data_IF_707789074454
#
_entry.id   IF_707789074454
#
_cell.length_a   1.000
_cell.length_b   1.000
_cell.length_c   1.000
_cell.angle_alpha   90.00
_cell.angle_beta   90.00
_cell.angle_gamma   90.00
#
_symmetry.space_group_name_H-M   'P 1'
#
loop_
_entity.id
_entity.type
_entity.pdbx_description
1 polymer ?
#
# COMPACT_ATOMS: atom_id res chain seq x y z
N UNK A 1 52.69 41.95 7.87
CA UNK A 1 52.44 40.57 7.49
C UNK A 1 50.58 40.60 7.60
N UNK A 2 50.00 39.93 6.64
CA UNK A 2 49.31 38.51 6.58
C UNK A 2 48.16 38.63 6.65
N UNK A 3 47.23 38.09 5.98
CA UNK A 3 46.15 37.90 6.17
C UNK A 3 44.70 38.50 6.66
N UNK A 4 43.70 38.96 5.48
CA UNK A 4 42.69 38.73 5.34
C UNK A 4 42.04 37.51 5.89
N UNK A 5 40.87 36.49 6.28
CA UNK A 5 40.30 35.67 6.20
C UNK A 5 38.44 36.42 6.44
N UNK A 6 37.85 35.97 5.57
CA UNK A 6 36.60 36.50 4.52
C UNK A 6 35.91 34.91 4.99
N UNK A 7 35.31 34.86 5.96
CA UNK A 7 34.43 33.61 6.20
C UNK A 7 32.98 33.69 5.50
N UNK A 8 32.99 33.43 4.44
CA UNK A 8 31.42 33.30 3.75
C UNK A 8 31.83 31.37 3.81
N UNK A 9 30.08 31.07 3.91
CA UNK A 9 29.37 30.10 4.06
C UNK A 9 28.25 29.24 5.05
N UNK A 10 27.36 28.88 4.77
CA UNK A 10 26.72 28.55 3.76
C UNK A 10 25.14 28.38 4.01
N UNK A 11 24.52 29.34 2.88
CA UNK A 11 22.71 28.86 2.71
C UNK A 11 23.24 27.00 2.30
N UNK A 12 22.76 26.35 2.96
CA UNK A 12 21.96 25.28 2.16
C UNK A 12 20.97 24.64 3.13
N UNK A 13 19.77 24.95 3.23
CA UNK A 13 18.63 25.45 2.82
C UNK A 13 18.49 23.99 1.35
N UNK A 14 17.43 23.78 1.70
CA UNK A 14 16.36 23.08 0.52
C UNK A 14 16.51 21.09 0.29
N UNK A 15 16.83 20.02 1.20
CA UNK A 15 17.22 19.02 0.70
C UNK A 15 16.20 18.41 2.16
N UNK A 16 15.85 18.64 2.96
CA UNK A 16 15.02 17.73 4.04
C UNK A 16 13.69 18.21 3.69
N UNK A 17 13.64 19.41 3.84
CA UNK A 17 11.82 20.13 4.13
C UNK A 17 11.07 19.48 2.90
N UNK A 18 11.22 19.24 1.77
CA UNK A 18 10.70 18.65 0.53
C UNK A 18 10.44 17.44 0.46
N UNK A 19 10.93 16.25 1.08
CA UNK A 19 10.72 15.16 1.41
C UNK A 19 9.88 14.45 2.22
N UNK A 20 10.33 15.39 3.93
CA UNK A 20 8.68 15.50 4.81
C UNK A 20 7.19 16.26 3.98
N UNK A 21 7.48 17.34 3.38
CA UNK A 21 6.53 18.01 3.10
C UNK A 21 5.66 17.36 1.73
N UNK A 22 6.14 15.73 0.74
CA UNK A 22 6.19 15.29 -0.41
C UNK A 22 4.89 14.31 0.65
N UNK A 23 5.33 13.71 1.89
CA UNK A 23 4.82 12.66 2.41
C UNK A 23 3.53 13.57 3.37
N UNK A 24 3.43 14.57 3.81
CA UNK A 24 2.28 15.18 4.31
C UNK A 24 1.19 15.67 3.48
N UNK A 25 1.70 15.78 2.21
CA UNK A 25 0.69 16.21 1.44
C UNK A 25 -0.52 15.72 0.71
N UNK A 26 -0.03 14.23 0.94
CA UNK A 26 -1.23 13.50 0.50
C UNK A 26 -2.40 12.91 1.41
N UNK A 27 -1.60 13.51 2.43
CA UNK A 27 -3.20 13.50 3.53
C UNK A 27 -4.06 14.47 3.75
N UNK A 28 -4.44 15.25 3.07
CA UNK A 28 -5.13 16.54 2.98
C UNK A 28 -6.27 17.00 2.01
N UNK A 29 -6.72 16.15 1.26
CA UNK A 29 -8.19 16.18 0.38
C UNK A 29 -9.44 15.53 0.80
N UNK A 30 -10.00 16.41 0.68
CA UNK A 30 -11.60 15.53 0.70
C UNK A 30 -11.98 14.83 2.20
N UNK A 31 -12.96 15.20 2.43
CA UNK A 31 -13.67 15.39 4.08
C UNK A 31 -13.38 14.15 4.70
N UNK A 32 -12.85 13.42 5.34
CA UNK A 32 -12.01 12.39 6.25
C UNK A 32 -13.20 11.93 6.26
N UNK A 33 -14.18 10.99 5.22
CA UNK A 33 -15.08 9.61 6.31
C UNK A 33 -13.82 8.93 6.21
N UNK A 34 -13.81 8.03 7.45
CA UNK A 34 -12.80 7.03 7.07
C UNK A 34 -13.00 5.83 6.22
N UNK A 35 -12.08 5.47 4.80
CA UNK A 35 -12.14 4.42 4.49
C UNK A 35 -13.06 3.82 4.80
N UNK A 36 -14.09 3.26 4.26
CA UNK A 36 -15.27 1.94 4.90
C UNK A 36 -14.70 0.42 4.60
N UNK A 37 -15.28 -0.72 5.12
CA UNK A 37 -14.64 -1.78 4.09
C UNK A 37 -15.10 -1.71 3.20
N UNK A 38 -16.50 -1.82 2.69
CA UNK A 38 -16.51 -1.54 1.03
C UNK A 38 -15.85 -0.60 0.49
N UNK A 39 -15.33 0.52 0.60
CA UNK A 39 -14.15 1.36 -0.23
C UNK A 39 -12.98 0.29 -0.33
N UNK A 40 -12.39 0.14 0.58
CA UNK A 40 -11.18 -0.84 0.58
C UNK A 40 -11.71 -2.02 -0.60
N UNK A 41 -13.10 -2.58 -0.44
CA UNK A 41 -13.07 -4.04 -1.39
C UNK A 41 -13.40 -3.16 -2.56
N UNK A 42 -13.95 -2.40 -3.22
CA UNK A 42 -14.29 -1.83 -4.41
C UNK A 42 -12.72 -1.53 -5.04
N UNK A 43 -11.57 -0.34 -4.73
CA UNK A 43 -10.38 -0.17 -4.88
C UNK A 43 -9.87 -1.73 -5.09
N UNK A 44 -9.82 -2.70 -4.11
CA UNK A 44 -9.26 -4.07 -4.65
C UNK A 44 -9.90 -4.98 -5.34
N UNK A 45 -11.27 -4.90 -5.70
CA UNK A 45 -11.71 -5.41 -6.78
C UNK A 45 -11.32 -5.15 -7.98
N UNK A 46 -11.39 -3.46 -8.30
CA UNK A 46 -11.05 -3.12 -9.12
C UNK A 46 -9.89 -3.35 -9.92
N UNK A 47 -8.41 -3.41 -9.03
CA UNK A 47 -6.95 -3.22 -9.19
C UNK A 47 -6.81 -4.64 -9.12
N UNK A 48 -7.07 -5.49 -8.79
CA UNK A 48 -6.99 -6.71 -8.55
C UNK A 48 -7.54 -7.92 -8.56
N UNK A 49 -8.76 -7.91 -9.41
CA UNK A 49 -10.16 -8.46 -9.87
C UNK A 49 -10.58 -9.05 -8.61
N UNK A 50 -11.81 -10.18 -8.67
CA UNK A 50 -12.53 -10.67 -8.06
C UNK A 50 -12.09 -11.85 -7.10
N UNK A 51 -11.38 -12.42 -8.02
CA UNK A 51 -10.52 -13.71 -6.80
C UNK A 51 -9.38 -13.54 -6.09
N UNK A 52 -8.64 -12.50 -6.59
CA UNK A 52 -7.42 -12.10 -5.74
C UNK A 52 -8.17 -11.55 -4.69
N UNK A 53 -8.68 -10.19 -4.52
CA UNK A 53 -9.82 -9.78 -3.72
C UNK A 53 -10.46 -10.62 -2.35
N UNK A 54 -11.02 -11.77 -2.70
CA UNK A 54 -11.77 -13.08 -2.32
C UNK A 54 -10.43 -13.71 -1.30
N UNK A 55 -9.64 -13.76 -2.22
CA UNK A 55 -8.67 -14.41 -1.55
C UNK A 55 -7.76 -14.01 -0.46
N UNK A 56 -7.57 -12.54 -0.61
CA UNK A 56 -6.66 -11.72 0.51
C UNK A 56 -7.81 -11.40 1.30
N UNK A 57 -9.14 -11.28 1.02
CA UNK A 57 -10.11 -11.02 2.54
C UNK A 57 -10.05 -12.17 3.16
N UNK A 58 -9.22 -13.55 2.72
CA UNK A 58 -9.42 -14.91 3.62
C UNK A 58 -10.75 -15.48 2.99
N UNK A 59 -11.52 -15.19 1.96
CA UNK A 59 -12.54 -15.96 1.64
C UNK A 59 -12.02 -17.19 0.94
N UNK A 60 -13.09 -18.38 1.11
CA UNK A 60 -12.79 -19.44 0.51
C UNK A 60 -13.50 -19.44 -1.30
N UNK A 61 -14.26 -18.83 -1.41
CA UNK A 61 -15.10 -18.49 -2.69
C UNK A 61 -15.35 -16.94 -2.95
N UNK A 62 -15.75 -16.75 -4.52
CA UNK A 62 -15.54 -15.09 -4.74
C UNK A 62 -17.19 -15.13 -4.15
N UNK A 63 -18.27 -16.30 -4.08
CA UNK A 63 -19.39 -15.88 -3.81
C UNK A 63 -19.55 -15.69 -2.36
N UNK A 64 -18.44 -16.63 -1.47
CA UNK A 64 -18.66 -16.11 0.41
C UNK A 64 -18.30 -14.72 0.51
N UNK A 65 -16.99 -14.20 -0.38
CA UNK A 65 -16.70 -12.80 -0.26
C UNK A 65 -17.80 -12.04 -0.42
N UNK A 66 -18.78 -12.09 -1.72
CA UNK A 66 -19.51 -11.21 -2.19
C UNK A 66 -20.47 -11.43 -1.40
N UNK A 67 -21.33 -12.39 -0.76
CA UNK A 67 -22.36 -12.33 0.28
C UNK A 67 -22.29 -11.49 1.92
N UNK A 68 -20.83 -10.85 2.23
CA UNK A 68 -20.29 -10.32 2.98
C UNK A 68 -20.97 -9.02 2.95
N UNK A 69 -21.10 -8.14 1.56
CA UNK A 69 -21.07 -7.10 1.33
C UNK A 69 -22.79 -6.71 0.86
N UNK A 70 -23.81 -8.13 0.51
CA UNK A 70 -25.09 -7.88 0.34
C UNK A 70 -26.07 -8.61 1.50
N UNK A 71 -25.59 -8.69 2.60
CA UNK A 71 -25.86 -9.21 3.85
C UNK A 71 -25.59 -8.19 5.04
N UNK A 72 -27.28 -7.44 5.71
CA UNK A 72 -26.87 -7.01 7.13
C UNK A 72 -25.43 -7.01 8.28
N UNK A 73 -25.36 -8.10 7.84
CA UNK A 73 -24.23 -9.06 8.79
C UNK A 73 -22.80 -8.27 7.58
N UNK A 74 -22.27 -7.13 8.78
CA UNK A 74 -20.91 -6.96 7.89
C UNK A 74 -19.81 -7.70 8.00
N UNK A 75 -18.55 -7.56 7.32
CA UNK A 75 -17.49 -8.99 7.42
C UNK A 75 -16.65 -8.40 8.71
N UNK A 76 -15.89 -9.89 9.57
CA UNK A 76 -15.43 -9.57 10.53
C UNK A 76 -14.19 -8.55 10.70
N UNK A 77 -13.15 -8.64 11.84
CA UNK A 77 -12.62 -7.53 12.32
C UNK A 77 -11.38 -7.90 11.37
N UNK A 78 -10.34 -9.39 11.14
CA UNK A 78 -9.77 -9.84 9.89
C UNK A 78 -9.58 -9.62 8.47
N UNK A 79 -10.99 -9.66 8.33
CA UNK A 79 -11.83 -9.30 6.72
C UNK A 79 -11.77 -7.68 6.69
N UNK A 80 -11.93 -6.59 7.49
CA UNK A 80 -11.56 -5.38 7.15
C UNK A 80 -10.26 -4.71 7.19
N UNK A 81 -9.04 -5.46 8.15
CA UNK A 81 -7.88 -5.42 8.15
C UNK A 81 -7.22 -5.84 6.57
N UNK A 82 -7.34 -7.25 6.10
CA UNK A 82 -6.76 -7.43 5.24
C UNK A 82 -7.32 -6.47 3.82
N UNK A 83 -8.44 -6.47 3.82
CA UNK A 83 -8.51 -5.34 3.08
C UNK A 83 -7.94 -3.58 3.00
N UNK A 84 -7.87 -3.27 3.92
CA UNK A 84 -7.41 -2.22 4.74
C UNK A 84 -5.76 -1.91 3.76
N UNK A 85 -5.17 -3.33 4.24
CA UNK A 85 -3.64 -3.45 4.17
C UNK A 85 -3.60 -3.68 2.12
N UNK A 86 -4.45 -4.23 1.39
CA UNK A 86 -4.63 -4.64 0.09
C UNK A 86 -4.63 -3.14 -0.27
N UNK A 87 -5.50 -2.22 -0.19
CA UNK A 87 -5.63 -1.05 -0.78
C UNK A 87 -4.92 0.15 -0.14
N UNK A 88 -3.94 -0.33 0.29
CA UNK A 88 -2.55 0.33 0.92
C UNK A 88 -1.93 0.03 -0.60
N UNK A 89 -1.75 -1.46 0.11
CA UNK A 89 -0.68 -1.48 -1.34
C UNK A 89 -1.41 -0.95 -2.79
N UNK A 90 -2.52 -1.40 -3.18
CA UNK A 90 -2.55 -0.95 -4.20
C UNK A 90 -2.02 0.78 -4.68
N UNK A 91 -2.53 1.49 -3.59
CA UNK A 91 -2.32 2.77 -3.73
C UNK A 91 -0.81 3.13 -3.64
N UNK A 92 0.25 2.36 -2.90
CA UNK A 92 1.54 2.49 -3.16
C UNK A 92 1.66 2.26 -4.97
N UNK A 93 1.32 0.87 -5.73
CA UNK A 93 1.64 0.91 -7.27
C UNK A 93 0.88 2.34 -7.85
N UNK A 94 -0.51 2.06 -7.32
CA UNK A 94 -1.02 3.99 -8.26
C UNK A 94 -0.10 4.60 -8.30
N UNK A 95 0.66 5.31 -6.75
CA UNK A 95 1.52 6.30 -6.77
C UNK A 95 2.88 6.49 -7.79
N UNK A 96 2.90 5.31 -7.92
CA UNK A 96 4.00 4.97 -9.04
C UNK A 96 3.35 4.55 -10.66
N UNK A 97 2.27 4.79 -10.78
CA UNK A 97 1.44 4.75 -11.85
C UNK A 97 1.68 3.34 -12.74
N UNK A 98 1.56 2.28 -11.52
CA UNK A 98 1.92 0.81 -11.97
C UNK A 98 0.49 -0.24 -11.26
N UNK A 99 -0.52 0.62 -11.48
CA UNK A 99 -1.75 0.00 -10.73
C UNK A 99 -2.12 -1.59 -11.35
N UNK A 100 -1.19 -2.26 -12.51
CA UNK A 100 -1.38 -2.82 -13.41
C UNK A 100 -0.88 -4.37 -13.13
N UNK A 101 0.63 -3.57 -12.66
CA UNK A 101 1.43 -4.65 -12.17
C UNK A 101 0.86 -5.10 -10.79
N UNK A 102 0.33 -4.95 -9.97
CA UNK A 102 -0.39 -4.90 -8.25
C UNK A 102 -0.78 -6.39 -7.96
N UNK A 103 -1.82 -6.31 -9.40
CA UNK A 103 -1.95 -7.93 -8.98
C UNK A 103 -1.16 -9.39 -9.27
N UNK A 104 0.34 -8.67 -10.20
CA UNK A 104 1.04 -9.83 -10.75
C UNK A 104 2.01 -9.93 -9.76
N UNK A 105 2.20 -8.59 -8.69
CA UNK A 105 3.07 -8.80 -7.70
C UNK A 105 2.98 -9.44 -6.55
N UNK A 106 1.25 -9.31 -6.37
CA UNK A 106 1.20 -9.69 -5.02
C UNK A 106 1.03 -11.45 -5.14
N UNK A 107 1.20 -11.78 -6.57
CA UNK A 107 0.98 -13.33 -6.78
C UNK A 107 2.41 -14.08 -7.04
N UNK A 108 3.18 -12.93 -7.09
CA UNK A 108 5.18 -13.39 -7.40
C UNK A 108 4.91 -14.11 -6.11
N UNK A 109 6.41 -15.43 -7.26
CA UNK A 109 6.75 -15.83 -5.68
C UNK A 109 8.61 -15.76 -5.79
N UNK A 110 8.96 -15.18 -4.29
CA UNK A 110 10.39 -14.77 -4.05
C UNK A 110 11.32 -16.00 -4.25
N UNK A 111 12.41 -15.74 -4.80
CA UNK A 111 14.04 -17.01 -4.43
C UNK A 111 13.44 -17.51 -2.46
N UNK A 112 12.81 -17.28 -1.82
CA UNK A 112 12.93 -17.86 -0.58
C UNK A 112 11.55 -18.74 -0.75
N UNK A 113 10.61 -18.50 -1.32
CA UNK A 113 9.04 -18.79 -1.78
C UNK A 113 8.11 -18.01 -0.78
N UNK A 114 8.42 -17.05 -0.33
CA UNK A 114 7.26 -15.95 -0.05
C UNK A 114 6.57 -15.57 -1.30
N UNK A 115 4.94 -15.35 -0.83
CA UNK A 115 4.17 -15.27 -1.61
C UNK A 115 2.95 -13.91 -1.03
N UNK A 116 2.76 -12.35 -1.77
CA UNK A 116 2.85 -11.64 -0.86
C UNK A 116 1.48 -11.68 -0.37
N UNK A 117 1.02 -12.57 -1.26
CA UNK A 117 -0.71 -12.08 -0.87
C UNK A 117 -1.07 -13.15 -0.10
N UNK A 118 0.20 -14.47 0.02
CA UNK A 118 -0.32 -15.46 1.07
C UNK A 118 -0.07 -15.01 1.98
N UNK A 119 1.14 -14.02 2.57
CA UNK A 119 1.22 -13.81 3.77
C UNK A 119 0.46 -12.44 4.88
N UNK A 120 0.04 -11.85 3.32
CA UNK A 120 -1.22 -10.72 3.80
C UNK A 120 -2.36 -12.02 4.41
N UNK A 121 -3.12 -12.76 3.76
CA UNK A 121 -3.68 -13.75 3.98
C UNK A 121 -3.43 -14.16 5.40
N UNK A 122 -2.30 -14.71 5.51
CA UNK A 122 -2.12 -15.48 6.61
C UNK A 122 -1.94 -14.80 8.30
N UNK A 123 -1.30 -13.83 8.05
CA UNK A 123 -1.22 -13.26 8.81
C UNK A 123 -2.59 -12.06 9.66
N UNK A 124 -3.56 -12.41 8.67
CA UNK A 124 -4.82 -11.79 9.69
C UNK A 124 -4.47 -10.04 9.91
N UNK A 125 -3.29 -9.60 8.17
CA UNK A 125 -3.34 -8.20 8.19
C UNK A 125 -2.55 -6.98 9.79
N UNK A 126 -1.88 -8.22 10.07
CA UNK A 126 -0.97 -7.50 11.29
C UNK A 126 -0.34 -6.39 10.77
N UNK A 127 0.03 -5.58 11.82
CA UNK A 127 0.69 -4.23 10.96
C UNK A 127 2.32 -4.73 11.67
N UNK A 128 3.13 -5.71 11.49
CA UNK A 128 4.05 -5.79 11.08
C UNK A 128 4.45 -6.76 10.35
N UNK A 129 3.68 -7.57 9.69
CA UNK A 129 3.49 -8.02 8.23
C UNK A 129 3.17 -6.80 7.12
N UNK A 130 2.23 -6.10 7.45
CA UNK A 130 1.46 -5.37 6.52
C UNK A 130 2.36 -4.11 6.47
N UNK A 131 3.57 -3.69 7.58
CA UNK A 131 4.16 -2.85 6.74
C UNK A 131 5.33 -3.26 6.20
N UNK A 132 5.84 -4.21 6.64
CA UNK A 132 7.05 -5.05 5.73
C UNK A 132 6.75 -5.06 4.35
N UNK A 133 5.04 -5.68 4.10
CA UNK A 133 4.93 -5.44 2.73
C UNK A 133 4.49 -4.31 1.89
N UNK A 134 3.97 -3.30 2.42
CA UNK A 134 4.21 -1.76 2.06
C UNK A 134 5.36 -1.29 2.13
N UNK A 135 6.62 -1.47 2.42
CA UNK A 135 8.17 -1.23 2.39
C UNK A 135 8.81 -1.93 1.42
N UNK A 136 8.36 -3.06 1.02
CA UNK A 136 8.29 -4.08 0.21
C UNK A 136 7.98 -3.39 -1.27
N UNK A 137 6.74 -3.33 -1.13
CA UNK A 137 6.38 -3.03 -2.72
C UNK A 137 6.45 -1.48 -3.14
N UNK A 138 7.16 -0.66 -2.02
CA UNK A 138 7.39 1.29 -2.25
C UNK A 138 8.88 0.74 -2.63
N UNK A 139 9.96 -0.43 -2.33
CA UNK A 139 11.08 -0.47 -3.00
C UNK A 139 10.60 -1.65 -4.44
N UNK A 140 10.24 -2.04 -4.60
CA UNK A 140 9.71 -2.94 -6.06
C UNK A 140 9.42 -1.72 -7.23
N UNK A 141 8.63 -0.67 -6.60
CA UNK A 141 7.72 0.19 -8.06
C UNK A 141 9.29 1.02 -7.83
N UNK A 142 9.66 1.68 -6.89
CA UNK A 142 10.97 2.65 -6.89
C UNK A 142 12.04 2.22 -8.03
N UNK A 143 12.44 0.37 -7.85
CA UNK A 143 13.16 -0.26 -9.04
C UNK A 143 12.87 -0.52 -10.28
N UNK A 144 11.57 -0.58 -10.26
CA UNK A 144 11.20 -1.06 -11.12
C UNK A 144 11.18 0.19 -12.67
N UNK A 145 10.86 1.54 -12.01
CA UNK A 145 10.66 2.90 -12.81
C UNK A 145 12.40 3.05 -13.63
N UNK A 146 13.23 2.59 -12.71
CA UNK A 146 14.79 2.52 -13.59
C UNK A 146 14.96 1.84 -14.35
N UNK A 147 13.92 0.95 -15.12
CA UNK A 147 14.19 0.04 -15.92
C UNK A 147 13.48 0.18 -17.07
#
# INVERSE_FOLDING_TARGET
>A
MKHEVSVRRSRSGEYGATFELMTATVLERVGHHPATVDDHAEVCVTALGNELTAYLAGATTVAEFRSWFAAPTRPGYAVRRRLAAAAEIVSVFESANHTDLAAAWLREVDAEGYVPARVLRLSEGDETSVKALLETAAAWTFNSSAR
#
